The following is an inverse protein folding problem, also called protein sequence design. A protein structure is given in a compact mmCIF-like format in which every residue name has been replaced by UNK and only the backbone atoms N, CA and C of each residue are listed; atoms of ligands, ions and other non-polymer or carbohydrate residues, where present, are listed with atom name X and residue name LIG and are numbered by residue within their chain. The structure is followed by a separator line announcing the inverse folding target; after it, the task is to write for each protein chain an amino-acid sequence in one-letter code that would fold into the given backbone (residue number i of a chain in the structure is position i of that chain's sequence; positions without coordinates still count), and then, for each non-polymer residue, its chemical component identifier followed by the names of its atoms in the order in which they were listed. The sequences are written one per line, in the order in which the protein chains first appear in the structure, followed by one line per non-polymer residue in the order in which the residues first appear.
data_IF_295612634099
#
_entry.id   IF_295612634099
#
_cell.length_a   1.000
_cell.length_b   1.000
_cell.length_c   1.000
_cell.angle_alpha   90.00
_cell.angle_beta   90.00
_cell.angle_gamma   90.00
#
_symmetry.space_group_name_H-M   'P 1'
#
loop_
_entity.id
_entity.type
_entity.pdbx_description
1 polymer ?
#
# COMPACT_ATOMS: atom_id res chain seq x y z
N UNK A 1 48.41 -1.26 5.67
CA UNK A 1 47.01 -1.28 4.76
C UNK A 1 46.41 -0.53 4.78
N UNK A 2 46.18 0.42 3.47
CA UNK A 2 45.38 1.46 3.00
C UNK A 2 44.04 1.17 3.69
N UNK A 3 42.82 1.61 4.13
CA UNK A 3 41.42 1.21 4.11
C UNK A 3 41.27 1.49 2.60
N UNK A 4 40.89 0.12 2.23
CA UNK A 4 40.29 0.52 0.94
C UNK A 4 38.44 1.02 1.21
N UNK A 5 38.80 2.16 0.24
CA UNK A 5 37.23 2.71 0.48
C UNK A 5 36.33 2.08 -0.26
N UNK A 6 35.22 1.59 0.48
CA UNK A 6 33.59 0.90 0.13
C UNK A 6 33.42 1.92 -1.13
N UNK A 7 32.82 1.04 -2.01
CA UNK A 7 32.08 1.90 -3.28
C UNK A 7 31.12 2.85 -2.53
N UNK A 8 30.88 3.72 -1.96
CA UNK A 8 29.74 4.70 -2.05
C UNK A 8 28.52 4.93 -3.02
N UNK A 9 27.69 4.13 -3.10
CA UNK A 9 26.68 3.82 -4.25
C UNK A 9 25.99 5.64 -3.76
N UNK A 10 26.45 6.49 -4.84
CA UNK A 10 26.14 7.90 -4.56
C UNK A 10 24.91 7.90 -5.50
N UNK A 11 23.83 7.82 -5.18
CA UNK A 11 22.36 8.07 -5.66
C UNK A 11 21.77 9.44 -5.37
N UNK A 12 22.09 9.94 -6.89
CA UNK A 12 21.75 11.55 -6.71
C UNK A 12 20.48 11.76 -6.39
N UNK A 13 20.42 12.10 -5.10
CA UNK A 13 19.22 12.29 -4.11
C UNK A 13 19.77 13.76 -3.11
N UNK A 14 18.95 14.56 -3.11
CA UNK A 14 18.90 15.73 -1.81
C UNK A 14 18.41 15.62 -1.22
N UNK A 15 18.43 15.55 0.26
CA UNK A 15 17.44 15.44 1.56
C UNK A 15 16.38 16.69 1.56
N UNK A 16 15.61 16.93 1.96
CA UNK A 16 14.37 18.02 2.30
C UNK A 16 14.82 18.38 3.74
N UNK A 17 14.00 19.45 4.38
CA UNK A 17 13.77 19.56 5.53
C UNK A 17 12.99 18.37 5.95
N UNK A 18 13.53 17.89 7.38
CA UNK A 18 12.91 16.97 8.10
C UNK A 18 11.83 17.94 8.61
N UNK A 19 10.58 17.03 8.43
CA UNK A 19 9.48 17.16 9.30
C UNK A 19 9.52 16.15 10.29
N UNK A 20 8.94 16.88 11.50
CA UNK A 20 8.50 15.67 12.67
C UNK A 20 7.51 15.87 13.58
N UNK A 21 6.95 15.21 13.97
CA UNK A 21 5.66 14.85 14.74
C UNK A 21 5.65 14.12 15.94
N UNK A 22 5.30 14.36 17.21
CA UNK A 22 5.63 13.38 18.22
C UNK A 22 7.06 12.78 18.04
N UNK A 23 6.89 11.56 18.00
CA UNK A 23 8.18 10.76 17.78
C UNK A 23 8.56 10.38 15.92
N UNK A 24 7.66 10.90 14.96
CA UNK A 24 8.09 10.25 13.86
C UNK A 24 9.08 11.71 13.01
N UNK A 25 9.97 11.34 12.65
CA UNK A 25 10.30 12.38 11.53
C UNK A 25 10.56 11.92 10.39
N UNK A 26 9.86 12.46 9.55
CA UNK A 26 10.15 12.35 7.61
C UNK A 26 11.19 13.40 7.23
N UNK A 27 11.83 12.92 6.43
CA UNK A 27 12.83 13.35 5.59
C UNK A 27 12.72 12.95 4.17
N UNK A 28 11.96 14.41 3.21
CA UNK A 28 12.01 14.18 2.34
C UNK A 28 13.16 14.30 1.48
N UNK A 29 13.36 13.08 0.27
CA UNK A 29 14.02 12.84 -0.96
C UNK A 29 13.68 13.50 -2.38
N UNK A 30 14.64 14.16 -2.57
CA UNK A 30 14.48 15.01 -3.79
C UNK A 30 15.23 14.41 -4.88
N UNK A 31 14.83 14.03 -6.29
CA UNK A 31 15.54 13.48 -7.05
C UNK A 31 16.65 14.90 -7.48
N UNK A 32 17.84 14.59 -7.48
CA UNK A 32 18.83 15.59 -8.56
C UNK A 32 19.01 15.32 -9.36
N UNK A 33 18.18 14.23 -10.33
CA UNK A 33 18.83 14.37 -11.89
C UNK A 33 17.92 14.61 -12.31
N UNK A 34 17.53 14.88 -13.43
CA UNK A 34 16.19 15.00 -14.74
C UNK A 34 15.71 13.63 -14.78
N UNK A 35 14.54 13.55 -14.75
CA UNK A 35 13.86 12.67 -15.25
C UNK A 35 13.64 11.32 -16.45
N UNK A 36 14.23 10.53 -16.25
CA UNK A 36 14.52 10.03 -17.52
C UNK A 36 13.17 9.42 -18.42
N UNK A 37 11.71 9.46 -17.68
CA UNK A 37 10.95 9.33 -18.28
C UNK A 37 9.42 9.66 -17.74
N UNK A 38 8.95 10.26 -18.35
CA UNK A 38 7.52 11.20 -18.23
C UNK A 38 6.64 9.95 -17.90
N UNK A 39 5.55 9.90 -16.78
CA UNK A 39 4.53 9.03 -16.21
C UNK A 39 3.69 9.03 -15.12
N UNK A 40 2.12 9.32 -15.29
CA UNK A 40 1.12 9.39 -14.78
C UNK A 40 0.99 8.20 -13.56
N UNK A 41 0.00 8.60 -12.68
CA UNK A 41 -0.14 7.44 -11.59
C UNK A 41 -1.13 6.97 -11.72
N UNK A 42 -2.37 5.90 -11.13
CA UNK A 42 -3.32 5.14 -11.06
C UNK A 42 -4.50 5.83 -11.45
N UNK A 43 -4.73 7.40 -10.49
CA UNK A 43 -5.90 8.08 -10.23
C UNK A 43 -5.91 8.68 -11.25
N UNK A 44 -5.10 9.61 -11.81
CA UNK A 44 -5.28 10.77 -13.14
C UNK A 44 -5.48 9.57 -14.41
N UNK A 45 -4.06 8.46 -14.31
CA UNK A 45 -4.29 7.94 -15.92
C UNK A 45 -6.06 6.78 -15.80
N UNK A 46 -6.48 6.41 -14.67
CA UNK A 46 -7.80 6.62 -14.61
C UNK A 46 -9.03 7.75 -15.05
N UNK A 47 -8.79 8.58 -14.74
CA UNK A 47 -9.08 9.58 -15.27
C UNK A 47 -9.65 9.98 -16.20
N UNK A 48 -8.28 9.98 -17.33
CA UNK A 48 -8.03 10.51 -18.60
C UNK A 48 -8.01 8.72 -19.33
N UNK A 49 -8.85 8.02 -19.03
CA UNK A 49 -9.61 6.88 -19.98
C UNK A 49 -8.45 5.47 -20.12
N UNK A 50 -7.91 5.18 -18.69
CA UNK A 50 -6.67 4.06 -18.67
C UNK A 50 -7.91 2.95 -18.49
N UNK A 51 -7.79 1.69 -18.61
CA UNK A 51 -8.86 0.85 -18.52
C UNK A 51 -8.36 -0.80 -17.82
N UNK A 52 -8.67 -0.92 -16.81
CA UNK A 52 -8.42 -2.13 -16.41
C UNK A 52 -9.68 -3.27 -16.27
N UNK A 53 -8.95 -4.53 -16.78
CA UNK A 53 -10.16 -5.56 -17.44
C UNK A 53 -9.88 -7.26 -17.16
N UNK A 54 -10.71 -7.74 -16.61
CA UNK A 54 -9.88 -8.98 -16.36
C UNK A 54 -10.75 -9.83 -17.65
N UNK A 55 -9.49 -10.66 -18.10
CA UNK A 55 -9.40 -11.61 -19.21
C UNK A 55 -10.14 -12.96 -19.21
N UNK A 56 -10.09 -13.68 -18.17
CA UNK A 56 -10.44 -14.97 -17.62
C UNK A 56 -11.32 -15.07 -16.91
N UNK A 57 -12.21 -15.94 -16.76
CA UNK A 57 -13.21 -16.44 -15.42
C UNK A 57 -12.15 -16.74 -14.26
N UNK A 58 -11.29 -17.49 -14.32
CA UNK A 58 -10.57 -17.43 -13.13
C UNK A 58 -10.00 -15.80 -13.07
N UNK A 59 -10.17 -15.46 -12.16
CA UNK A 59 -9.81 -13.35 -11.95
C UNK A 59 -7.94 -13.84 -11.27
N UNK A 60 -7.35 -14.07 -12.36
CA UNK A 60 -5.71 -14.22 -12.35
C UNK A 60 -4.70 -13.35 -13.38
N UNK A 61 -6.22 -12.83 -14.13
CA UNK A 61 -5.20 -11.59 -15.17
C UNK A 61 -5.94 -10.65 -15.31
N UNK A 62 -4.98 -9.62 -15.51
CA UNK A 62 -5.82 -7.92 -15.83
C UNK A 62 -5.22 -7.79 -17.05
N UNK A 63 -5.64 -7.18 -18.05
CA UNK A 63 -5.39 -6.43 -19.25
C UNK A 63 -5.79 -5.42 -18.32
N UNK A 64 -4.53 -4.23 -19.07
CA UNK A 64 -4.44 -2.82 -18.64
C UNK A 64 -4.52 -2.34 -19.83
N UNK A 65 -5.04 -1.57 -20.75
CA UNK A 65 -5.22 -0.40 -21.86
C UNK A 65 -4.84 0.59 -21.32
N UNK A 66 -4.10 1.36 -21.49
CA UNK A 66 -3.20 2.97 -21.75
C UNK A 66 -3.04 3.57 -22.99
N UNK A 67 -4.46 4.31 -23.24
CA UNK A 67 -4.65 4.81 -24.27
C UNK A 67 -4.23 6.57 -24.57
N UNK A 68 -3.26 6.73 -23.62
CA UNK A 68 -2.54 8.11 -23.73
C UNK A 68 -1.26 8.09 -24.07
N UNK A 69 -1.01 9.29 -24.30
CA UNK A 69 0.00 9.61 -25.22
C UNK A 69 1.24 9.64 -24.29
N UNK A 70 1.65 9.75 -22.82
CA UNK A 70 1.96 9.55 -21.42
C UNK A 70 2.36 8.05 -20.92
N UNK A 71 3.19 7.47 -20.63
CA UNK A 71 3.65 6.10 -19.57
C UNK A 71 2.42 6.75 -18.44
N UNK A 72 2.13 5.16 -18.09
CA UNK A 72 1.39 4.88 -16.66
C UNK A 72 2.20 4.38 -16.05
N UNK A 73 2.62 4.48 -14.10
CA UNK A 73 3.10 3.93 -13.53
C UNK A 73 2.29 3.23 -12.84
N UNK A 74 1.48 1.81 -12.35
CA UNK A 74 1.15 1.41 -11.48
C UNK A 74 1.75 0.88 -10.21
N UNK A 75 1.62 1.55 -9.25
CA UNK A 75 2.48 1.33 -8.50
C UNK A 75 1.86 -0.36 -7.71
N UNK A 76 3.09 -0.62 -7.04
CA UNK A 76 2.55 -1.88 -5.94
C UNK A 76 2.05 -1.51 -4.80
N UNK A 77 0.68 -2.03 -4.24
CA UNK A 77 -0.15 -1.32 -3.04
C UNK A 77 -1.17 -0.64 -3.42
N UNK A 78 -1.18 -0.64 -4.89
CA UNK A 78 -2.40 0.39 -5.48
C UNK A 78 -3.94 -0.69 -5.29
N UNK A 79 -5.26 0.30 -4.72
CA UNK A 79 -6.18 -0.78 -5.28
C UNK A 79 -6.79 -0.52 -6.29
N UNK A 80 -7.44 -1.53 -6.76
CA UNK A 80 -8.24 -1.35 -8.49
C UNK A 80 -9.31 -1.64 -8.06
N UNK A 81 -10.16 -0.26 -8.42
CA UNK A 81 -11.07 -0.33 -7.69
C UNK A 81 -12.24 -0.38 -9.10
N UNK A 82 -13.14 -1.32 -9.52
CA UNK A 82 -13.91 -1.45 -10.53
C UNK A 82 -13.95 -2.69 -11.08
N UNK A 83 -12.75 -3.44 -11.00
CA UNK A 83 -12.67 -4.90 -11.74
C UNK A 83 -13.78 -6.21 -11.10
N UNK A 84 -14.00 -7.37 -10.80
CA UNK A 84 -15.19 -7.88 -10.82
C UNK A 84 -15.17 -7.82 -9.27
N UNK A 85 -13.82 -8.13 -8.57
CA UNK A 85 -13.20 -7.63 -7.35
C UNK A 85 -12.23 -6.89 -7.28
N UNK A 86 -12.43 -6.35 -6.39
CA UNK A 86 -11.38 -5.19 -6.17
C UNK A 86 -10.41 -6.04 -5.81
N UNK A 87 -9.02 -5.48 -6.07
CA UNK A 87 -7.60 -6.54 -5.99
C UNK A 87 -6.50 -4.92 -5.31
N UNK A 88 -5.45 -5.51 -4.74
CA UNK A 88 -4.25 -4.90 -4.49
C UNK A 88 -3.57 -5.11 -5.38
N UNK A 89 -2.39 -3.91 -6.36
CA UNK A 89 -1.13 -4.68 -7.07
C UNK A 89 -0.48 -4.79 -6.44
N UNK A 90 0.20 -5.96 -6.67
CA UNK A 90 1.34 -7.11 -6.81
C UNK A 90 2.93 -6.51 -6.59
N UNK A 91 2.88 -5.74 -7.53
CA UNK A 91 3.84 -5.07 -8.00
C UNK A 91 3.87 -3.79 -9.46
N UNK A 92 4.85 -3.27 -8.73
CA UNK A 92 4.78 -2.01 -9.62
C UNK A 92 5.26 -2.22 -11.20
N UNK A 93 4.57 -1.53 -12.01
CA UNK A 93 4.30 -1.93 -13.49
C UNK A 93 4.08 -0.51 -14.21
N UNK A 94 5.55 -0.05 -15.00
CA UNK A 94 5.14 0.89 -16.10
C UNK A 94 4.43 0.66 -17.16
N UNK A 95 3.80 1.21 -17.88
CA UNK A 95 2.75 0.50 -18.92
C UNK A 95 3.00 1.91 -19.94
N UNK A 96 3.15 1.57 -21.18
CA UNK A 96 3.87 2.38 -22.11
C UNK A 96 2.92 3.43 -22.88
N UNK A 97 3.19 3.96 -23.32
CA UNK A 97 1.47 5.05 -23.82
C UNK A 97 0.84 4.40 -25.23
N UNK A 98 0.06 4.08 -25.54
CA UNK A 98 -0.90 3.37 -26.30
C UNK A 98 -0.85 1.71 -26.49
N UNK A 99 -0.43 1.31 -24.74
CA UNK A 99 0.23 0.26 -25.07
C UNK A 99 -1.07 -0.72 -23.84
N UNK A 100 -1.34 -1.75 -24.77
CA UNK A 100 -1.99 -2.58 -24.04
C UNK A 100 -1.37 -3.57 -23.33
N UNK A 101 -1.28 -4.17 -21.52
CA UNK A 101 -0.33 -5.30 -21.09
C UNK A 101 -1.11 -6.28 -19.99
N UNK A 102 -0.92 -7.08 -20.22
CA UNK A 102 -0.95 -8.38 -19.38
C UNK A 102 -0.86 -8.15 -18.43
N UNK A 103 -0.95 -8.15 -17.22
CA UNK A 103 -0.80 -8.35 -15.88
C UNK A 103 -1.01 -9.78 -15.08
N UNK A 104 -0.23 -10.23 -14.86
CA UNK A 104 -0.52 -11.77 -13.87
C UNK A 104 -0.91 -10.99 -12.55
N UNK A 105 -2.10 -11.46 -11.65
CA UNK A 105 -2.23 -11.57 -10.61
C UNK A 105 -1.36 -12.99 -9.55
N UNK A 106 -0.32 -12.26 -8.72
CA UNK A 106 0.01 -13.61 -8.08
C UNK A 106 -0.82 -14.43 -7.00
N UNK A 107 -1.10 -15.64 -7.75
CA UNK A 107 -1.28 -16.63 -6.77
C UNK A 107 -0.61 -17.05 -5.27
N UNK A 108 -1.07 -16.60 -4.25
CA UNK A 108 -0.43 -17.31 -3.27
C UNK A 108 -1.16 -18.99 -3.40
N UNK A 109 0.45 -19.30 -3.35
CA UNK A 109 -0.33 -21.25 -3.87
C UNK A 109 0.22 -21.82 -1.64
N UNK A 110 0.08 -21.05 -0.86
CA UNK A 110 -0.67 -21.22 0.21
C UNK A 110 -1.40 -21.51 0.24
N UNK A 111 -1.52 -23.02 0.59
CA UNK A 111 -2.69 -24.32 1.19
C UNK A 111 -2.18 -24.03 2.51
N UNK A 112 -3.39 -23.06 3.36
CA UNK A 112 -3.71 -23.12 4.78
C UNK A 112 -4.27 -23.81 5.30
N UNK A 113 -3.21 -25.14 5.07
CA UNK A 113 -3.75 -26.66 6.11
C UNK A 113 -3.35 -25.94 7.63
N UNK A 114 -4.59 -25.82 8.22
CA UNK A 114 -4.61 -25.67 9.85
C UNK A 114 -4.06 -27.05 10.34
N UNK A 115 -2.59 -27.84 10.03
CA UNK A 115 -2.57 -28.45 11.32
C UNK A 115 -2.03 -27.98 12.28
N UNK A 116 -2.79 -28.03 13.14
CA UNK A 116 -2.63 -28.06 15.02
C UNK A 116 -1.71 -29.24 15.19
N UNK A 117 -0.67 -28.96 15.32
CA UNK A 117 0.29 -29.48 15.52
C UNK A 117 0.08 -29.14 17.28
N UNK A 118 -0.45 -30.14 18.04
CA UNK A 118 -0.34 -30.25 19.74
C UNK A 118 1.35 -30.19 20.17
N UNK A 119 1.67 -29.12 20.23
CA UNK A 119 2.97 -28.93 21.41
C UNK A 119 2.40 -28.91 22.83
N UNK A 120 2.50 -30.00 23.82
CA UNK A 120 1.77 -29.65 24.79
C UNK A 120 2.63 -29.17 25.72
N UNK A 121 2.92 -27.24 25.65
CA UNK A 121 3.75 -26.99 26.83
C UNK A 121 3.17 -26.75 28.27
N UNK A 122 4.03 -27.65 28.96
CA UNK A 122 3.92 -28.04 30.54
C UNK A 122 3.26 -26.54 31.11
N UNK A 123 2.90 -25.89 31.92
CA UNK A 123 2.62 -24.72 32.50
C UNK A 123 3.75 -24.97 32.91
N UNK A 124 4.66 -24.51 33.49
CA UNK A 124 5.75 -23.85 34.43
C UNK A 124 4.97 -22.71 35.57
N UNK A 125 4.61 -23.28 36.57
CA UNK A 125 3.97 -21.53 37.69
C UNK A 125 4.68 -20.61 37.24
N UNK A 126 4.82 -20.03 37.36
CA UNK A 126 6.01 -18.72 37.51
C UNK A 126 4.44 -17.80 38.62
N UNK A 127 5.24 -17.75 39.71
CA UNK A 127 4.54 -17.02 41.51
C UNK A 127 4.42 -15.81 40.67
N UNK A 128 2.98 -15.33 40.62
CA UNK A 128 2.36 -14.02 40.63
C UNK A 128 2.71 -13.20 42.10
N UNK A 129 3.75 -12.50 41.96
CA UNK A 129 3.83 -11.32 43.10
C UNK A 129 3.29 -10.17 42.59
N UNK A 130 2.17 -9.25 43.57
CA UNK A 130 1.34 -8.29 43.38
C UNK A 130 1.57 -7.12 42.83
N UNK A 131 1.32 -7.09 41.51
CA UNK A 131 0.97 -4.94 40.82
C UNK A 131 -0.74 -4.73 40.88
N UNK A 132 -0.11 -3.95 42.39
CA UNK A 132 -2.21 -3.34 42.27
C UNK A 132 -1.90 -2.07 41.34
N UNK A 133 -2.26 -2.12 40.14
CA UNK A 133 -2.24 -0.49 39.77
C UNK A 133 -4.18 -0.45 38.54
N UNK A 134 -5.04 -0.25 39.43
CA UNK A 134 -6.09 0.42 39.15
C UNK A 134 -5.92 1.00 37.98
N UNK A 135 -6.78 0.60 37.05
CA UNK A 135 -7.17 1.45 35.94
C UNK A 135 -8.59 2.29 36.09
N UNK A 136 -8.15 3.77 35.52
CA UNK A 136 -9.42 4.91 35.77
C UNK A 136 -10.60 4.47 34.19
N UNK A 137 -11.92 4.35 34.35
CA UNK A 137 -12.65 3.99 33.50
C UNK A 137 -12.73 5.26 32.91
N UNK A 138 -12.95 4.90 31.54
CA UNK A 138 -13.38 6.66 30.27
C UNK A 138 -14.98 6.69 30.50
N UNK A 139 -15.10 7.73 30.42
CA UNK A 139 -16.56 7.80 30.36
C UNK A 139 -17.36 8.01 28.84
N UNK A 140 -18.34 7.46 28.81
CA UNK A 140 -19.14 6.92 27.50
C UNK A 140 -19.44 8.40 27.00
N UNK A 141 -19.70 8.88 25.64
CA UNK A 141 -19.81 9.84 24.98
C UNK A 141 -21.44 9.65 24.84
N UNK A 142 -22.05 10.76 25.10
CA UNK A 142 -23.65 10.14 24.61
C UNK A 142 -24.08 10.54 23.53
N UNK A 143 -25.00 9.60 22.68
CA UNK A 143 -25.51 9.66 20.57
C UNK A 143 -26.25 10.98 20.51
N UNK A 144 -25.89 12.19 19.53
CA UNK A 144 -26.10 12.91 19.20
C UNK A 144 -27.21 12.72 18.12
N UNK A 145 -28.67 13.11 18.84
CA UNK A 145 -29.88 13.04 17.92
C UNK A 145 -29.69 14.08 16.63
N UNK A 146 -30.28 13.60 15.59
CA UNK A 146 -30.14 14.55 14.05
C UNK A 146 -31.50 14.73 13.61
N UNK A 147 -31.58 16.04 14.39
CA UNK A 147 -32.94 17.12 13.54
C UNK A 147 -32.55 17.05 11.73
N UNK A 148 -33.65 16.48 11.13
CA UNK A 148 -33.96 16.86 9.79
C UNK A 148 -34.65 18.15 9.64
N UNK A 149 -34.64 18.85 9.00
CA UNK A 149 -35.09 20.36 8.77
C UNK A 149 -35.25 20.16 6.85
N UNK A 150 -36.83 19.92 6.42
CA UNK A 150 -36.83 19.45 5.15
C UNK A 150 -37.56 20.80 4.65
N UNK A 151 -37.72 20.98 3.58
CA UNK A 151 -38.20 22.09 2.50
C UNK A 151 -37.76 23.76 2.36
N UNK A 152 -37.58 24.37 1.22
CA UNK A 152 -38.43 24.66 -0.20
C UNK A 152 -39.26 25.68 0.18
N UNK A 153 -38.32 26.61 -0.63
CA UNK A 153 -38.80 27.58 -1.91
C UNK A 153 -37.92 28.40 -2.53
#
# INVERSE_FOLDING_TARGET
MKPTATPQTYLPFGLGEPRSFGSLTVVPLYNEAEPGIEYVGLDEALAGGLTVTEVNEAVETLLVANPRGTAVLLYEGEELVGAKQNRILERSILVGPGVKRSIGTGRDRGSCSTRSASTPLQPTSASRSNFTGRRPAQPRSKPHSITSASHAV
#
